data_IF_395088807851
#
_entry.id   IF_395088807851
#
_cell.length_a   1.000
_cell.length_b   1.000
_cell.length_c   1.000
_cell.angle_alpha   90.00
_cell.angle_beta   90.00
_cell.angle_gamma   90.00
#
_symmetry.space_group_name_H-M   'P 1'
#
loop_
_entity.id
_entity.type
_entity.pdbx_description
1 polymer ?
#
# COMPACT_ATOMS: atom_id res chain seq x y z
N UNK A 1 24.94 60.90 3.63
CA UNK A 1 23.38 60.53 3.26
C UNK A 1 22.42 60.68 3.39
N UNK A 2 21.80 60.70 2.31
CA UNK A 2 20.34 61.87 2.41
C UNK A 2 19.28 61.12 2.63
N UNK A 3 18.25 61.58 3.01
CA UNK A 3 17.01 60.94 3.77
C UNK A 3 16.50 59.60 2.93
N UNK A 4 16.64 60.11 1.52
CA UNK A 4 16.34 59.15 0.11
C UNK A 4 17.19 58.00 0.20
N UNK A 5 18.43 57.80 0.57
CA UNK A 5 19.56 56.72 0.25
C UNK A 5 19.11 56.23 1.69
N UNK A 6 19.02 57.01 2.92
CA UNK A 6 17.98 55.78 4.31
C UNK A 6 17.15 54.78 4.07
N UNK A 7 15.98 55.80 3.36
CA UNK A 7 14.95 55.03 2.44
C UNK A 7 15.00 54.09 2.14
N UNK A 8 16.11 54.15 1.30
CA UNK A 8 16.07 52.89 -0.31
C UNK A 8 16.92 51.88 0.47
N UNK A 9 17.97 52.25 1.26
CA UNK A 9 18.74 50.79 1.91
C UNK A 9 17.97 50.00 3.15
N UNK A 10 16.42 51.01 4.06
CA UNK A 10 15.83 50.11 4.63
C UNK A 10 14.45 49.86 3.99
N UNK A 11 13.90 50.04 2.76
CA UNK A 11 13.19 49.50 1.64
C UNK A 11 13.66 48.29 1.17
N UNK A 12 15.04 48.30 0.78
CA UNK A 12 16.18 47.05 0.35
C UNK A 12 16.05 45.82 1.49
N UNK A 13 16.11 46.35 2.75
CA UNK A 13 16.27 45.56 4.01
C UNK A 13 14.89 44.93 4.45
N UNK A 14 13.78 45.53 4.02
CA UNK A 14 12.85 44.94 4.36
C UNK A 14 12.41 43.85 3.72
N UNK A 15 13.00 43.32 2.69
CA UNK A 15 13.01 41.77 2.21
C UNK A 15 14.15 41.35 2.59
N UNK A 16 15.21 41.26 2.92
CA UNK A 16 15.84 40.27 3.57
C UNK A 16 15.74 39.61 4.29
N UNK A 17 14.50 39.00 5.23
CA UNK A 17 14.14 38.38 6.17
C UNK A 17 13.28 37.63 5.18
N UNK A 18 12.68 37.99 4.36
CA UNK A 18 11.53 36.94 3.50
C UNK A 18 12.48 35.94 2.73
N UNK A 19 13.77 37.03 2.08
CA UNK A 19 14.77 36.48 0.96
C UNK A 19 15.26 35.32 1.60
N UNK A 20 16.27 35.35 2.51
CA UNK A 20 17.02 34.54 3.58
C UNK A 20 15.67 33.21 4.00
N UNK A 21 14.91 34.02 4.53
CA UNK A 21 13.97 32.68 4.54
C UNK A 21 13.58 31.74 3.57
N UNK A 22 13.60 32.01 2.27
CA UNK A 22 13.01 31.63 1.46
C UNK A 22 14.97 30.38 0.67
N UNK A 23 15.35 30.84 0.94
CA UNK A 23 16.78 30.38 0.89
C UNK A 23 17.28 29.70 1.81
N UNK A 24 17.13 29.78 3.05
CA UNK A 24 17.33 29.08 4.44
C UNK A 24 15.87 27.25 3.75
N UNK A 25 14.53 28.43 3.40
CA UNK A 25 13.49 26.46 3.29
C UNK A 25 14.11 26.07 1.83
N UNK A 26 14.93 26.73 0.69
CA UNK A 26 15.34 25.84 0.14
C UNK A 26 16.37 24.86 0.33
N UNK A 27 17.23 25.10 1.09
CA UNK A 27 18.58 24.85 1.50
C UNK A 27 18.26 23.39 2.34
N UNK A 28 17.14 23.87 3.00
CA UNK A 28 17.18 23.09 4.46
C UNK A 28 15.91 21.87 3.98
N UNK A 29 15.96 21.86 3.18
CA UNK A 29 14.59 20.30 2.42
C UNK A 29 15.39 19.43 3.10
N UNK A 30 14.80 18.23 4.12
CA UNK A 30 15.45 17.43 4.54
C UNK A 30 15.63 15.82 2.79
N UNK A 31 16.84 15.46 2.92
CA UNK A 31 16.49 14.75 1.54
C UNK A 31 16.17 13.38 2.86
N UNK A 32 14.79 12.41 1.82
CA UNK A 32 14.32 10.99 2.08
C UNK A 32 14.98 10.22 1.25
N UNK A 33 15.56 8.95 2.19
CA UNK A 33 16.24 8.03 1.43
C UNK A 33 15.46 6.91 1.31
N UNK A 34 15.18 6.19 0.28
CA UNK A 34 14.57 4.93 0.36
C UNK A 34 15.01 3.62 -0.11
N UNK A 35 15.58 2.86 0.44
CA UNK A 35 16.16 1.61 0.33
C UNK A 35 15.31 0.55 0.50
N UNK A 36 14.55 0.14 -0.95
CA UNK A 36 14.09 -0.55 -0.69
C UNK A 36 14.67 -2.19 -0.55
N UNK A 37 13.97 -3.37 -0.31
CA UNK A 37 14.65 -4.72 -0.57
C UNK A 37 15.17 -5.40 -1.61
N UNK A 38 15.60 -6.52 -1.99
CA UNK A 38 15.95 -6.55 -3.56
C UNK A 38 14.45 -7.33 -4.04
N UNK A 39 13.56 -7.83 -3.07
CA UNK A 39 12.18 -8.55 -3.74
C UNK A 39 10.94 -8.05 -3.55
N UNK A 40 10.30 -8.11 -4.09
CA UNK A 40 8.51 -7.62 -3.59
C UNK A 40 8.35 -8.51 -3.92
N UNK A 41 6.59 -8.41 -3.17
CA UNK A 41 5.82 -9.64 -3.47
C UNK A 41 4.43 -8.86 -3.75
N UNK A 42 4.70 -9.30 -5.29
CA UNK A 42 2.88 -9.11 -6.20
C UNK A 42 2.17 -10.30 -5.79
N UNK A 43 0.69 -9.62 -5.68
CA UNK A 43 -0.54 -10.57 -5.29
C UNK A 43 -1.82 -10.25 -5.66
N UNK A 44 -2.34 -11.01 -5.58
CA UNK A 44 -4.19 -10.80 -5.93
C UNK A 44 -4.53 -11.18 -4.73
N UNK A 45 -5.42 -10.52 -3.89
CA UNK A 45 -6.46 -11.31 -2.22
C UNK A 45 -7.54 -10.53 -2.65
N UNK A 46 -8.50 -11.17 -1.09
CA UNK A 46 -9.40 -10.26 -1.54
C UNK A 46 -10.05 -8.60 -1.08
N UNK A 47 -8.95 -8.37 -0.71
CA UNK A 47 -8.16 -6.71 -0.85
C UNK A 47 -7.60 -6.24 -2.60
N UNK A 48 -7.57 -7.03 -3.40
CA UNK A 48 -7.51 -6.72 -4.48
C UNK A 48 -6.30 -7.08 -5.57
N UNK A 49 -5.43 -5.79 -5.71
CA UNK A 49 -4.20 -6.06 -6.54
C UNK A 49 -3.05 -5.71 -5.30
N UNK A 50 -1.81 -6.31 -4.98
CA UNK A 50 -1.20 -5.70 -4.01
C UNK A 50 0.06 -6.00 -4.31
N UNK A 51 0.48 -4.99 -3.90
CA UNK A 51 2.30 -4.64 -4.26
C UNK A 51 2.41 -4.81 -2.66
N UNK A 52 3.18 -5.64 -2.09
CA UNK A 52 4.52 -5.49 -0.99
C UNK A 52 5.70 -5.55 -1.30
N UNK A 53 6.90 -4.70 -0.32
CA UNK A 53 8.28 -4.80 -0.35
C UNK A 53 8.57 -3.77 0.92
N UNK A 54 9.42 -4.43 1.17
CA UNK A 54 10.15 -4.09 2.72
C UNK A 54 10.95 -3.19 2.21
N UNK A 55 10.93 -2.01 2.91
CA UNK A 55 11.23 -0.85 2.43
C UNK A 55 12.31 -0.13 3.87
N UNK A 56 13.74 0.29 3.97
CA UNK A 56 14.09 1.51 4.99
C UNK A 56 14.03 2.54 4.94
N UNK A 57 13.67 3.28 5.41
CA UNK A 57 13.55 4.73 5.54
C UNK A 57 14.71 5.77 6.41
N UNK A 58 15.19 6.78 5.99
CA UNK A 58 16.29 7.42 5.99
C UNK A 58 15.90 8.93 6.03
N UNK A 59 16.23 9.83 7.05
CA UNK A 59 15.99 11.84 7.01
C UNK A 59 17.11 11.99 6.93
N UNK A 60 17.81 12.75 5.95
CA UNK A 60 18.91 13.47 6.80
C UNK A 60 18.41 15.13 7.23
N UNK A 61 18.78 15.29 8.26
CA UNK A 61 18.94 16.57 8.99
C UNK A 61 18.04 17.06 9.69
N UNK A 62 16.33 16.27 9.54
CA UNK A 62 15.31 16.78 10.08
C UNK A 62 14.71 15.71 9.78
N UNK A 63 14.00 15.47 11.35
CA UNK A 63 12.57 14.50 11.41
C UNK A 63 11.93 14.85 10.04
N UNK A 64 10.86 14.03 8.98
CA UNK A 64 9.42 13.77 8.88
C UNK A 64 8.44 13.36 9.15
N UNK A 65 7.65 13.80 8.85
CA UNK A 65 5.90 12.63 9.18
C UNK A 65 5.83 12.68 7.69
N UNK A 66 5.57 11.37 7.63
CA UNK A 66 4.55 11.47 5.79
C UNK A 66 3.60 10.57 6.23
N UNK A 67 1.98 11.23 5.27
CA UNK A 67 0.52 11.02 5.86
C UNK A 67 0.73 10.55 4.94
N UNK A 68 0.84 10.09 3.57
CA UNK A 68 0.59 9.33 2.84
C UNK A 68 1.84 8.80 1.93
N UNK A 69 1.67 7.45 1.23
CA UNK A 69 2.60 6.67 0.46
C UNK A 69 1.76 6.04 -0.95
N UNK A 70 2.62 6.50 -1.75
CA UNK A 70 1.64 5.83 -3.08
C UNK A 70 2.84 5.24 -4.06
N UNK A 71 2.58 4.21 -4.33
CA UNK A 71 3.42 3.38 -5.28
C UNK A 71 2.54 4.05 -6.82
N UNK A 72 2.85 4.65 -7.95
CA UNK A 72 2.64 4.86 -9.14
C UNK A 72 3.42 3.54 -9.98
N UNK A 73 2.44 2.64 -10.48
CA UNK A 73 2.73 1.23 -11.42
C UNK A 73 2.74 2.08 -12.74
N UNK A 74 3.38 1.90 -13.76
CA UNK A 74 3.05 1.70 -15.38
C UNK A 74 4.09 1.13 -15.84
N UNK A 75 2.89 -0.73 -16.65
CA UNK A 75 3.84 -0.98 -17.59
C UNK A 75 3.44 -1.08 -18.58
N UNK A 76 4.27 -2.04 -18.78
CA UNK A 76 5.07 -1.41 -21.22
C UNK A 76 4.05 -1.28 -21.91
N UNK A 77 2.75 -1.97 -21.69
CA UNK A 77 1.97 -1.03 -22.58
C UNK A 77 1.12 0.41 -22.34
N UNK A 78 1.86 0.55 -21.23
CA UNK A 78 1.06 1.90 -20.50
C UNK A 78 0.27 2.02 -19.99
N UNK A 79 -0.68 0.93 -19.27
CA UNK A 79 -1.54 1.31 -18.43
C UNK A 79 -0.91 1.61 -17.14
N UNK A 80 -1.11 2.17 -16.09
CA UNK A 80 -1.33 2.68 -14.76
C UNK A 80 -1.94 2.90 -13.71
N UNK A 81 -1.01 2.00 -13.25
CA UNK A 81 -2.27 2.12 -11.89
C UNK A 81 -1.55 2.49 -10.32
N UNK A 82 -2.05 3.05 -9.64
CA UNK A 82 -1.66 4.00 -8.43
C UNK A 82 -2.51 2.96 -6.83
N UNK A 83 -1.18 2.53 -6.03
CA UNK A 83 -1.56 2.07 -4.99
C UNK A 83 -1.20 2.56 -4.16
N UNK A 84 -1.97 2.82 -2.89
CA UNK A 84 -1.61 3.04 -2.12
C UNK A 84 -1.17 2.67 -0.82
N UNK A 85 -0.43 2.77 0.69
CA UNK A 85 0.11 2.34 1.79
C UNK A 85 -1.89 2.15 2.37
N UNK A 86 -1.72 0.56 2.30
CA UNK A 86 -2.95 -0.33 3.68
C UNK A 86 -2.59 -0.80 4.80
N UNK A 87 -1.33 -1.44 4.96
CA UNK A 87 -0.64 -1.41 6.12
C UNK A 87 0.92 -1.59 6.17
N UNK A 88 1.40 -1.39 7.57
CA UNK A 88 2.97 -1.33 7.68
C UNK A 88 3.19 -2.43 8.96
N UNK A 89 4.02 -3.22 8.72
CA UNK A 89 4.57 -4.52 9.46
C UNK A 89 6.08 -4.19 10.08
N UNK A 90 6.19 -4.07 11.17
CA UNK A 90 7.29 -4.38 11.89
C UNK A 90 7.77 -5.13 13.04
N UNK A 91 9.06 -5.80 12.71
CA UNK A 91 9.58 -7.16 12.69
C UNK A 91 10.47 -6.50 14.07
N UNK A 92 10.34 -6.85 15.31
CA UNK A 92 10.90 -6.83 16.42
C UNK A 92 11.78 -7.60 16.89
N UNK A 93 11.76 -8.98 16.39
CA UNK A 93 12.53 -10.10 17.51
C UNK A 93 12.13 -11.08 16.49
N UNK A 94 13.24 -12.37 16.23
CA UNK A 94 13.50 -13.14 15.75
C UNK A 94 14.08 -14.62 17.47
N UNK A 95 12.85 -14.61 18.14
CA UNK A 95 12.77 -15.98 19.04
C UNK A 95 13.29 -17.20 18.55
N UNK A 96 14.16 -17.72 18.73
CA UNK A 96 14.78 -19.51 17.89
C UNK A 96 14.26 -19.63 19.57
N UNK A 97 13.28 -20.80 19.91
CA UNK A 97 13.09 -21.57 20.84
C UNK A 97 14.48 -23.12 20.89
N UNK A 98 14.19 -22.95 22.34
CA UNK A 98 15.27 -24.44 22.20
C UNK A 98 15.19 -25.72 21.00
N UNK A 99 14.00 -25.78 20.68
CA UNK A 99 13.84 -27.01 19.46
C UNK A 99 14.17 -26.43 18.12
N UNK A 100 14.71 -25.46 17.80
CA UNK A 100 15.36 -24.90 16.50
C UNK A 100 14.09 -23.55 15.87
N UNK A 101 12.69 -24.14 16.40
CA UNK A 101 11.74 -23.08 15.76
C UNK A 101 12.32 -21.34 16.16
N UNK A 102 11.71 -20.83 14.87
CA UNK A 102 12.11 -19.45 14.89
C UNK A 102 10.66 -18.71 14.64
N UNK A 103 10.62 -18.02 15.76
CA UNK A 103 9.18 -17.18 16.16
C UNK A 103 9.40 -15.76 15.98
N UNK A 104 8.78 -15.23 15.11
CA UNK A 104 9.28 -13.93 14.57
C UNK A 104 8.06 -12.78 15.25
N UNK A 105 8.38 -12.45 16.11
CA UNK A 105 7.65 -11.20 16.87
C UNK A 105 7.25 -9.96 15.88
N UNK A 106 6.35 -9.76 15.58
CA UNK A 106 5.97 -8.25 14.06
C UNK A 106 4.96 -8.04 15.02
N UNK A 107 4.66 -6.46 14.45
CA UNK A 107 3.37 -5.32 14.83
C UNK A 107 3.02 -5.06 13.77
N UNK A 108 1.83 -5.26 13.26
CA UNK A 108 0.67 -4.90 12.05
C UNK A 108 0.47 -3.58 12.25
N UNK A 109 -0.03 -2.76 12.06
CA UNK A 109 -0.83 -1.71 11.77
C UNK A 109 -1.16 -0.52 10.90
N UNK A 110 -2.31 -0.17 11.01
CA UNK A 110 -3.20 0.80 9.58
C UNK A 110 -2.27 1.55 9.84
N UNK A 111 -1.21 2.72 8.64
CA UNK A 111 -0.93 3.94 8.53
C UNK A 111 -1.91 4.75 8.78
N UNK A 112 -1.45 5.91 9.44
CA UNK A 112 -2.03 6.99 9.55
C UNK A 112 -0.55 7.96 9.34
N UNK A 113 0.12 7.83 10.16
CA UNK A 113 1.39 8.62 9.78
C UNK A 113 2.91 7.69 9.95
N UNK A 114 3.69 8.00 9.46
CA UNK A 114 4.96 7.45 9.59
C UNK A 114 6.17 8.55 9.91
N UNK A 115 6.83 8.35 11.45
CA UNK A 115 7.92 9.26 11.48
C UNK A 115 8.87 8.67 10.98
N UNK A 116 9.76 9.60 9.84
CA UNK A 116 11.41 9.40 9.63
C UNK A 116 11.99 10.03 10.15
N UNK A 117 12.95 9.37 11.37
CA UNK A 117 14.22 10.37 12.15
C UNK A 117 15.05 10.31 11.54
N UNK A 118 15.66 10.99 11.93
CA UNK A 118 17.52 11.35 11.47
C UNK A 118 18.51 10.31 11.95
N UNK A 119 18.33 9.70 13.10
CA UNK A 119 19.09 9.07 13.89
C UNK A 119 19.18 7.29 13.47
N UNK A 120 18.14 7.36 13.41
CA UNK A 120 18.30 5.38 12.98
C UNK A 120 17.49 5.24 11.67
N UNK A 121 17.77 4.25 10.91
CA UNK A 121 17.01 3.60 9.74
C UNK A 121 16.03 2.71 10.63
N UNK A 122 14.96 3.06 9.60
CA UNK A 122 13.80 2.36 10.17
C UNK A 122 13.53 1.55 9.26
N UNK A 123 13.11 0.28 9.30
CA UNK A 123 12.80 -0.56 8.43
C UNK A 123 11.23 -1.37 8.46
N UNK A 124 10.35 -1.04 7.28
CA UNK A 124 8.80 -1.27 7.13
C UNK A 124 8.80 -2.13 5.89
N UNK A 125 8.06 -3.51 6.13
CA UNK A 125 7.36 -3.60 5.31
C UNK A 125 5.97 -3.38 4.96
N UNK A 126 5.49 -2.79 3.90
CA UNK A 126 5.17 -1.45 3.56
C UNK A 126 3.69 -2.69 2.44
N UNK A 127 2.19 -2.90 3.12
CA UNK A 127 1.48 -3.15 2.10
C UNK A 127 1.08 -2.21 1.21
N UNK A 128 0.92 -2.40 -0.29
CA UNK A 128 -0.09 -1.36 -1.20
C UNK A 128 -1.00 -2.28 -1.35
N UNK A 129 -2.23 -1.63 -1.43
CA UNK A 129 -3.54 -1.77 -1.84
C UNK A 129 -3.99 -0.88 -3.03
N UNK A 130 -4.45 -0.87 -4.07
CA UNK A 130 -5.48 0.16 -5.51
C UNK A 130 -6.76 0.86 -4.49
N UNK A 131 -6.59 1.70 -3.88
CA UNK A 131 -8.14 2.44 -3.31
C UNK A 131 -9.22 2.14 -4.62
N UNK A 132 -9.13 2.22 -5.32
CA UNK A 132 -10.38 2.23 -6.64
C UNK A 132 -11.01 0.90 -6.56
N UNK A 133 -10.23 -0.22 -6.10
CA UNK A 133 -11.14 -1.54 -6.23
C UNK A 133 -11.69 -1.85 -4.57
N UNK A 134 -11.09 -0.91 -3.25
CA UNK A 134 -12.42 -1.08 -2.30
C UNK A 134 -13.13 0.50 -2.86
N UNK A 135 -12.82 1.02 -3.52
CA UNK A 135 -14.36 2.33 -3.61
C UNK A 135 -15.05 1.57 -4.77
N UNK A 136 -14.94 0.60 -5.69
CA UNK A 136 -15.50 -0.30 -6.21
C UNK A 136 -16.33 -1.13 -5.74
N UNK A 137 -15.59 -2.25 -4.88
CA UNK A 137 -16.15 -3.00 -4.16
C UNK A 137 -17.45 -2.43 -2.73
N UNK A 138 -16.95 -1.43 -2.53
CA UNK A 138 -17.56 -1.03 -1.08
C UNK A 138 -19.51 -1.22 -1.46
N UNK A 139 -19.95 -0.74 -2.53
CA UNK A 139 -21.42 -0.68 -2.47
C UNK A 139 -22.16 -2.24 -2.66
N UNK A 140 -21.36 -3.35 -3.94
CA UNK A 140 -21.48 -4.30 -3.79
C UNK A 140 -21.49 -5.19 -2.25
N UNK A 141 -21.03 -5.00 -1.40
CA UNK A 141 -20.94 -5.70 -0.11
C UNK A 141 -21.81 -5.34 0.72
N UNK A 142 -21.73 -3.42 0.26
CA UNK A 142 -22.89 -3.29 1.62
C UNK A 142 -24.24 -4.16 1.12
N UNK A 143 -24.21 -4.13 -0.29
CA UNK A 143 -25.95 -4.57 -0.88
C UNK A 143 -25.74 -6.18 0.01
N UNK A 144 -24.63 -7.02 -0.04
CA UNK A 144 -24.84 -8.61 0.49
C UNK A 144 -24.70 -8.63 1.84
N UNK A 145 -24.66 -7.77 2.50
CA UNK A 145 -24.55 -7.52 4.09
C UNK A 145 -26.18 -6.61 4.34
N UNK A 146 -26.54 -6.28 3.56
CA UNK A 146 -27.86 -6.04 3.74
C UNK A 146 -28.78 -7.15 3.45
N UNK A 147 -28.97 -7.56 2.34
CA UNK A 147 -29.45 -8.99 2.00
C UNK A 147 -29.31 -10.22 2.63
N UNK A 148 -28.32 -10.68 3.56
CA UNK A 148 -27.77 -11.63 4.83
C UNK A 148 -28.14 -10.80 6.13
N UNK A 149 -27.93 -10.08 6.25
CA UNK A 149 -28.56 -9.36 7.68
C UNK A 149 -30.33 -9.47 7.55
N UNK A 150 -31.27 -8.89 6.12
CA UNK A 150 -32.29 -9.02 6.34
C UNK A 150 -32.99 -10.32 6.46
N UNK A 151 -32.64 -11.48 5.94
CA UNK A 151 -32.54 -13.20 5.78
C UNK A 151 -32.58 -13.29 7.28
N UNK A 152 -31.35 -13.07 7.91
CA UNK A 152 -30.53 -13.98 9.18
C UNK A 152 -31.95 -13.08 10.36
N UNK A 153 -32.70 -11.78 10.10
CA UNK A 153 -33.73 -10.93 11.05
C UNK A 153 -34.87 -11.42 10.98
N UNK A 154 -34.93 -12.10 9.85
CA UNK A 154 -36.45 -12.24 9.25
C UNK A 154 -36.96 -13.84 9.86
N UNK A 155 -35.71 -14.70 10.18
CA UNK A 155 -35.67 -15.93 11.16
C UNK A 155 -35.16 -16.83 9.66
N UNK A 156 -34.81 -16.66 8.90
CA UNK A 156 -34.97 -17.80 7.71
C UNK A 156 -34.04 -19.32 8.11
N UNK A 157 -33.84 -20.36 8.31
CA UNK A 157 -33.21 -20.83 8.83
C UNK A 157 -32.33 -21.99 8.05
N UNK A 158 -32.26 -21.26 6.65
CA UNK A 158 -31.53 -20.94 5.42
C UNK A 158 -31.26 -20.13 4.81
N UNK A 159 -30.61 -19.13 5.92
CA UNK A 159 -30.37 -17.86 5.44
C UNK A 159 -28.84 -18.09 4.85
N UNK A 160 -28.43 -18.47 5.34
CA UNK A 160 -26.41 -18.61 4.80
C UNK A 160 -26.67 -19.64 3.39
N UNK A 161 -27.48 -20.40 3.08
CA UNK A 161 -27.86 -21.33 1.97
C UNK A 161 -28.51 -20.24 0.76
N UNK A 162 -29.46 -19.96 1.17
CA UNK A 162 -30.08 -18.37 0.08
C UNK A 162 -28.74 -17.45 -0.02
N UNK A 163 -27.79 -16.60 0.63
CA UNK A 163 -27.00 -15.66 0.45
C UNK A 163 -26.08 -16.48 -0.63
N UNK A 164 -25.38 -17.43 -0.40
CA UNK A 164 -24.96 -18.34 -1.54
C UNK A 164 -25.05 -18.39 -2.32
N UNK A 165 -26.59 -18.54 -2.97
CA UNK A 165 -27.43 -18.52 -4.16
C UNK A 165 -27.79 -17.11 -4.82
N UNK A 166 -27.32 -16.12 -3.90
CA UNK A 166 -27.73 -14.76 -4.03
C UNK A 166 -27.12 -13.99 -4.99
N UNK A 167 -28.10 -12.80 -5.99
CA UNK A 167 -27.32 -12.39 -6.87
C UNK A 167 -26.43 -11.29 -6.22
N UNK A 168 -26.56 -11.04 -5.10
CA UNK A 168 -25.79 -9.77 -3.99
C UNK A 168 -24.37 -10.46 -4.46
N UNK A 169 -24.15 -11.81 -4.23
CA UNK A 169 -23.15 -12.52 -3.27
C UNK A 169 -22.11 -12.90 -4.73
N UNK A 170 -23.64 -13.35 -5.71
CA UNK A 170 -22.60 -12.97 -7.26
C UNK A 170 -21.80 -11.72 -7.82
N UNK A 171 -22.54 -10.45 -7.44
CA UNK A 171 -22.54 -9.35 -7.56
C UNK A 171 -20.81 -8.74 -7.25
N UNK A 172 -20.78 -9.29 -5.94
CA UNK A 172 -19.22 -9.46 -5.22
C UNK A 172 -18.03 -10.33 -5.74
N UNK A 173 -18.60 -11.28 -6.13
CA UNK A 173 -17.78 -12.14 -6.67
C UNK A 173 -17.20 -11.80 -8.06
N UNK A 174 -18.00 -11.49 -8.82
CA UNK A 174 -18.14 -10.96 -10.25
C UNK A 174 -16.87 -9.55 -10.71
N UNK A 175 -17.10 -8.48 -9.59
CA UNK A 175 -16.63 -6.99 -9.40
C UNK A 175 -14.92 -7.76 -8.67
N UNK A 176 -15.00 -8.77 -7.96
CA UNK A 176 -13.72 -8.97 -7.25
C UNK A 176 -12.98 -9.50 -8.68
N UNK A 177 -12.87 -10.29 -9.31
CA UNK A 177 -12.92 -10.71 -10.43
C UNK A 177 -12.23 -9.92 -11.46
N UNK A 178 -13.31 -9.05 -11.91
CA UNK A 178 -12.63 -8.27 -12.97
C UNK A 178 -11.89 -6.71 -12.30
N UNK A 179 -11.20 -7.01 -11.06
CA UNK A 179 -10.74 -6.18 -10.46
C UNK A 179 -9.12 -7.01 -10.34
N UNK A 180 -9.11 -8.03 -11.48
CA UNK A 180 -7.55 -8.71 -11.69
C UNK A 180 -7.44 -7.69 -12.86
N UNK A 181 -5.96 -6.81 -13.10
CA UNK A 181 -5.26 -5.87 -14.01
C UNK A 181 -3.63 -6.62 -13.92
N UNK A 182 -3.11 -7.64 -13.43
CA UNK A 182 -1.74 -7.87 -13.41
C UNK A 182 -1.69 -8.42 -14.82
N UNK A 183 -0.38 -8.11 -15.78
CA UNK A 183 -0.51 -8.15 -16.90
C UNK A 183 1.77 -8.93 -17.12
N UNK A 184 1.69 -10.00 -17.91
CA UNK A 184 3.09 -10.30 -18.20
C UNK A 184 3.35 -8.95 -18.60
N UNK A 185 4.96 -8.72 -18.63
CA UNK A 185 6.19 -7.48 -19.00
C UNK A 185 6.53 -6.94 -17.58
N UNK A 186 6.76 -5.62 -18.27
CA UNK A 186 8.21 -4.99 -17.74
C UNK A 186 7.25 -3.75 -16.99
N UNK A 187 7.15 -3.81 -15.37
CA UNK A 187 6.66 -2.66 -14.70
C UNK A 187 7.55 -1.56 -14.47
N UNK A 188 7.67 -0.47 -14.46
CA UNK A 188 8.11 0.86 -13.36
C UNK A 188 7.23 0.95 -12.07
N UNK A 189 7.83 1.18 -11.75
CA UNK A 189 7.23 1.95 -9.93
C UNK A 189 7.98 2.92 -9.61
N UNK A 190 7.05 4.24 -9.57
CA UNK A 190 7.33 5.45 -8.90
C UNK A 190 6.78 5.75 -7.59
N UNK A 191 7.49 5.41 -6.69
CA UNK A 191 7.24 6.18 -5.14
C UNK A 191 6.95 7.70 -5.09
N UNK A 192 5.73 7.57 -4.45
CA UNK A 192 5.58 9.01 -4.06
C UNK A 192 5.01 9.67 -2.64
N UNK A 193 5.41 10.14 -1.62
CA UNK A 193 5.24 10.42 -0.42
C UNK A 193 4.78 12.40 -0.22
N UNK A 194 3.56 11.95 0.80
CA UNK A 194 2.97 13.09 1.14
C UNK A 194 3.60 13.50 2.60
N UNK A 195 3.68 14.42 2.58
CA UNK A 195 3.86 15.58 4.30
C UNK A 195 3.60 16.48 4.42
N UNK A 196 3.41 17.43 5.45
CA UNK A 196 2.88 18.45 5.84
C UNK A 196 3.94 19.39 5.43
N UNK A 197 5.17 19.09 5.84
CA UNK A 197 6.60 20.16 5.43
C UNK A 197 7.50 19.23 4.17
N UNK A 198 7.73 19.97 3.67
CA UNK A 198 8.72 20.00 2.34
C UNK A 198 9.96 19.25 2.50
N UNK A 199 10.07 18.38 1.46
CA UNK A 199 10.93 17.48 1.75
C UNK A 199 11.80 17.21 0.08
N UNK A 200 12.78 16.33 0.12
CA UNK A 200 13.37 15.76 -1.12
C UNK A 200 13.04 14.48 -1.26
N UNK A 201 13.04 13.53 -2.36
CA UNK A 201 12.75 12.04 -2.48
C UNK A 201 13.72 11.88 -3.30
N UNK A 202 15.31 11.54 -2.43
CA UNK A 202 16.35 10.59 -3.27
C UNK A 202 15.65 9.15 -3.61
N UNK A 203 16.35 9.05 -4.93
CA UNK A 203 15.74 7.45 -5.60
C UNK A 203 14.32 7.13 -5.95
N UNK A 204 13.29 7.59 -5.82
CA UNK A 204 11.76 7.34 -6.16
C UNK A 204 11.20 6.53 -6.96
N UNK A 205 12.20 5.62 -7.98
CA UNK A 205 11.67 4.97 -9.47
C UNK A 205 12.86 2.94 -9.60
N UNK A 206 11.83 2.55 -9.41
CA UNK A 206 12.41 1.26 -9.96
C UNK A 206 11.87 0.48 -11.07
N UNK A 207 12.37 -0.89 -11.12
CA UNK A 207 11.41 -1.74 -11.99
C UNK A 207 11.28 -3.22 -11.78
N UNK A 208 10.43 -4.07 -12.29
CA UNK A 208 10.17 -5.00 -11.86
C UNK A 208 9.85 -6.23 -13.05
N UNK A 209 9.57 -6.94 -13.57
CA UNK A 209 8.93 -7.88 -14.58
C UNK A 209 8.21 -8.86 -13.79
N UNK A 210 6.89 -9.33 -14.38
CA UNK A 210 6.32 -10.28 -14.08
C UNK A 210 6.31 -11.37 -15.40
N UNK A 211 6.64 -12.34 -14.98
CA UNK A 211 6.93 -13.28 -16.44
C UNK A 211 5.43 -14.04 -16.64
N UNK A 212 4.82 -14.86 -17.54
CA UNK A 212 3.86 -15.39 -17.56
C UNK A 212 3.77 -16.66 -16.76
N UNK A 213 4.29 -17.14 -16.24
CA UNK A 213 4.20 -18.51 -15.08
C UNK A 213 4.10 -17.31 -13.56
N UNK A 214 4.29 -15.71 -13.70
CA UNK A 214 3.80 -15.11 -12.46
C UNK A 214 2.57 -14.75 -12.45
N UNK A 215 1.70 -14.49 -14.32
CA UNK A 215 0.82 -14.53 -13.96
C UNK A 215 -0.41 -15.53 -14.15
N UNK A 216 0.26 -16.75 -14.52
CA UNK A 216 -0.81 -18.05 -14.44
C UNK A 216 -0.85 -18.02 -12.81
N UNK A 217 0.20 -17.97 -12.08
CA UNK A 217 0.11 -18.43 -10.61
C UNK A 217 -0.68 -17.43 -10.13
N UNK A 218 -0.67 -15.89 -10.29
CA UNK A 218 -1.40 -15.06 -9.26
C UNK A 218 -2.84 -14.95 -10.12
N UNK A 219 -3.33 -15.37 -10.97
CA UNK A 219 -4.63 -16.04 -11.41
C UNK A 219 -5.73 -17.35 -10.86
N UNK A 220 -4.63 -18.04 -10.11
CA UNK A 220 -5.27 -19.28 -9.17
C UNK A 220 -5.68 -18.67 -8.07
N UNK A 221 -5.06 -16.90 -7.29
CA UNK A 221 -5.96 -16.67 -6.40
C UNK A 221 -7.39 -16.36 -6.92
N UNK A 222 -7.79 -16.30 -8.20
CA UNK A 222 -9.37 -16.05 -8.33
C UNK A 222 -10.40 -17.18 -7.97
N UNK A 223 -10.01 -18.50 -8.06
CA UNK A 223 -10.78 -18.98 -7.43
C UNK A 223 -10.42 -19.32 -5.78
N UNK A 224 -9.27 -18.74 -5.17
CA UNK A 224 -9.67 -18.45 -3.45
C UNK A 224 -10.38 -17.49 -3.43
N UNK A 225 -10.54 -15.97 -3.96
CA UNK A 225 -11.58 -15.26 -3.74
C UNK A 225 -13.11 -16.04 -3.67
N UNK A 226 -13.34 -17.34 -4.10
CA UNK A 226 -14.57 -17.55 -3.75
C UNK A 226 -14.68 -18.06 -2.44
N UNK A 227 -13.84 -19.62 -2.19
CA UNK A 227 -13.48 -20.01 -0.96
C UNK A 227 -13.52 -19.40 0.02
N UNK A 228 -12.67 -18.17 -0.07
CA UNK A 228 -12.53 -16.97 1.05
C UNK A 228 -14.08 -16.16 1.39
N UNK A 229 -14.58 -15.84 0.23
CA UNK A 229 -15.79 -15.24 0.64
C UNK A 229 -16.96 -16.02 0.94
N UNK A 230 -16.71 -17.33 0.84
CA UNK A 230 -17.87 -18.43 1.27
C UNK A 230 -17.41 -18.94 2.47
N UNK A 231 -16.48 -19.30 2.53
CA UNK A 231 -15.54 -19.47 4.29
C UNK A 231 -16.43 -17.79 4.96
N UNK A 232 -16.05 -16.68 5.04
CA UNK A 232 -16.74 -15.44 5.61
C UNK A 232 -18.53 -16.05 5.51
N UNK A 233 -19.33 -16.13 4.66
CA UNK A 233 -21.01 -16.49 4.56
C UNK A 233 -20.95 -17.50 5.64
N UNK A 234 -20.38 -18.39 5.70
CA UNK A 234 -20.63 -19.96 5.82
C UNK A 234 -20.23 -19.98 8.06
N UNK A 235 -18.84 -18.90 8.07
CA UNK A 235 -18.49 -19.06 9.68
C UNK A 235 -19.99 -18.88 10.31
N UNK A 236 -21.10 -18.59 9.82
CA UNK A 236 -22.01 -17.96 11.09
C UNK A 236 -23.20 -19.42 11.42
N UNK A 237 -22.81 -20.74 10.65
CA UNK A 237 -22.56 -21.83 11.00
C UNK A 237 -22.32 -22.49 12.17
N UNK A 238 -22.93 -23.10 13.07
CA UNK A 238 -22.47 -23.78 14.17
C UNK A 238 -21.10 -24.69 14.01
N UNK A 239 -21.05 -25.92 13.12
CA UNK A 239 -20.36 -27.01 12.59
C UNK A 239 -19.59 -26.36 11.89
N UNK A 240 -19.41 -24.91 11.06
CA UNK A 240 -18.42 -24.75 9.98
C UNK A 240 -16.77 -25.14 10.77
N UNK A 241 -16.60 -25.54 9.57
CA UNK A 241 -14.74 -25.51 9.65
C UNK A 241 -14.60 -25.13 8.24
N UNK A 242 -13.69 -23.94 8.15
CA UNK A 242 -13.39 -23.32 7.21
C UNK A 242 -12.17 -23.95 6.39
N UNK A 243 -12.49 -23.89 4.77
CA UNK A 243 -11.16 -24.46 4.25
C UNK A 243 -10.28 -23.65 3.93
N UNK A 244 -8.87 -24.10 3.92
CA UNK A 244 -7.55 -23.09 4.02
C UNK A 244 -7.89 -22.07 2.56
N UNK A 245 -7.86 -20.96 3.06
CA UNK A 245 -7.09 -19.85 2.26
C UNK A 245 -5.84 -19.70 1.75
N UNK A 246 -5.28 -19.99 0.91
CA UNK A 246 -3.98 -19.99 0.67
C UNK A 246 -3.57 -19.05 -0.85
N UNK A 247 -2.85 -17.72 -0.56
CA UNK A 247 -2.75 -17.02 -1.60
C UNK A 247 -2.00 -17.53 -1.97
N UNK A 248 -1.30 -17.33 -3.64
CA UNK A 248 -0.19 -17.07 -4.43
C UNK A 248 0.61 -16.14 -4.39
N UNK A 249 1.77 -15.84 -4.31
CA UNK A 249 2.76 -14.81 -4.46
C UNK A 249 3.46 -14.73 -5.68
N UNK A 250 3.82 -13.18 -6.14
CA UNK A 250 4.84 -13.55 -7.02
C UNK A 250 5.66 -12.74 -6.38
N UNK A 251 7.14 -13.10 -6.31
CA UNK A 251 8.17 -12.72 -5.29
C UNK A 251 9.28 -12.03 -7.08
N UNK A 252 9.35 -10.93 -6.91
CA UNK A 252 9.75 -10.40 -8.04
C UNK A 252 10.94 -9.29 -7.66
N UNK A 253 12.14 -9.39 -8.33
CA UNK A 253 13.16 -8.92 -8.31
C UNK A 253 13.33 -7.44 -9.17
N UNK A 254 13.68 -6.23 -7.92
CA UNK A 254 13.41 -5.10 -8.35
C UNK A 254 14.82 -4.33 -8.37
N UNK A 255 14.62 -3.46 -9.64
CA UNK A 255 15.66 -2.84 -9.75
C UNK A 255 15.75 -1.50 -9.60
N UNK A 256 16.10 -0.51 -9.54
CA UNK A 256 16.79 1.22 -9.09
C UNK A 256 16.58 1.20 -10.71
N UNK A 257 15.84 2.25 -10.88
CA UNK A 257 16.22 3.30 -12.24
C UNK A 257 16.78 4.22 -12.00
N UNK A 258 17.93 4.69 -12.24
CA UNK A 258 18.88 5.78 -11.96
C UNK A 258 18.08 7.31 -12.88
N UNK A 259 17.64 8.26 -12.15
CA UNK A 259 17.48 9.17 -12.79
C UNK A 259 18.25 10.09 -13.93
N UNK A 260 18.14 10.16 -15.45
CA UNK A 260 18.78 10.15 -16.51
C UNK A 260 19.01 11.74 -16.03
#
# INVERSE_FOLDING_TARGET
MTTAEIAAYVGAAAWLPQIATWLYNRFIRPPITIIPDKYAEVGFTSYGPIFNVRMAFSSERKDVIIEGFEILLKHEDGDTRTLRWAGLTETFSEITDNAGNRQVVSRDQTPIALKIGTESLVEKFVRFQEPRHHESERPVISELLAHFNFLKRSGDPDYVARTLKSKELYSVQETRQKSFWWKQGRYEATLRLSSPKKFELAHSRYQFVLSPNDIDRLKQNIATLDIDLKNIINSNLPDFSALPVNWNWANVDIKRIEAA
#
